data_IF_865704494248
#
_entry.id   IF_865704494248
#
_cell.length_a   1.000
_cell.length_b   1.000
_cell.length_c   1.000
_cell.angle_alpha   90.00
_cell.angle_beta   90.00
_cell.angle_gamma   90.00
#
_symmetry.space_group_name_H-M   'P 1'
#
loop_
_entity.id
_entity.type
_entity.pdbx_description
1 polymer ?
#
# COMPACT_ATOMS: atom_id res chain seq x y z
N UNK A 1 -7.48 11.61 18.63
CA UNK A 1 -8.31 10.99 17.62
C UNK A 1 -9.68 10.07 17.36
N UNK A 2 -9.42 8.70 18.26
CA UNK A 2 -10.18 8.08 18.73
C UNK A 2 -11.11 8.30 20.33
N UNK A 3 -10.20 9.13 20.61
CA UNK A 3 -10.79 9.81 22.56
C UNK A 3 -12.23 10.55 21.58
N UNK A 4 -12.11 11.47 20.72
CA UNK A 4 -12.77 12.13 20.26
C UNK A 4 -14.20 11.15 19.09
N UNK A 5 -13.84 10.18 19.41
CA UNK A 5 -15.03 9.13 18.25
C UNK A 5 -14.65 9.24 16.83
N UNK A 6 -13.60 9.67 16.11
CA UNK A 6 -13.27 9.45 15.08
C UNK A 6 -12.30 7.71 14.72
N UNK A 7 -13.07 6.77 14.21
CA UNK A 7 -12.20 5.62 13.71
C UNK A 7 -11.23 5.47 13.29
N UNK A 8 -10.26 4.80 13.79
CA UNK A 8 -8.78 4.68 13.30
C UNK A 8 -7.90 3.44 13.20
N UNK A 9 -7.89 2.56 12.19
CA UNK A 9 -7.22 1.19 12.22
C UNK A 9 -5.69 0.99 13.13
N UNK A 10 -5.70 1.40 14.57
CA UNK A 10 -4.89 1.71 15.83
C UNK A 10 -4.53 -0.27 15.79
N UNK A 11 -4.96 -0.98 15.59
CA UNK A 11 -5.29 -2.41 15.61
C UNK A 11 -5.60 -3.24 14.84
N UNK A 12 -5.66 -2.90 13.92
CA UNK A 12 -5.89 -3.64 12.37
C UNK A 12 -4.60 -3.52 11.54
N UNK A 13 -4.16 -4.94 11.93
CA UNK A 13 -2.74 -5.21 10.72
C UNK A 13 -3.08 -4.81 9.36
N UNK A 14 -2.28 -4.43 9.02
CA UNK A 14 -2.18 -4.18 7.16
C UNK A 14 -1.36 -4.77 6.38
N UNK A 15 -1.65 -5.33 5.35
CA UNK A 15 -0.36 -6.03 4.04
C UNK A 15 -0.10 -4.54 2.95
N UNK A 16 0.65 -4.70 2.27
CA UNK A 16 1.06 -3.46 1.26
C UNK A 16 0.77 -4.67 0.39
N UNK A 17 -0.08 -3.70 -0.70
CA UNK A 17 -0.36 -3.95 -2.04
C UNK A 17 -0.29 -2.50 -2.81
N UNK A 18 0.62 -3.38 -4.52
CA UNK A 18 0.98 -2.43 -5.78
C UNK A 18 -0.29 -2.85 -6.83
N UNK A 19 -0.38 -2.11 -8.22
CA UNK A 19 -1.83 -2.44 -8.79
C UNK A 19 -1.47 -1.14 -9.66
N UNK A 20 -1.99 -1.99 -11.19
CA UNK A 20 -1.94 -0.62 -12.07
C UNK A 20 -3.72 -0.92 -12.49
N UNK A 21 -4.36 -0.38 -12.87
CA UNK A 21 -5.52 -0.38 -13.46
C UNK A 21 -6.18 0.64 -13.73
N UNK A 22 -7.54 0.36 -14.49
CA UNK A 22 -8.30 1.51 -14.60
C UNK A 22 -9.22 2.08 -14.00
N UNK A 23 -9.73 3.07 -14.25
CA UNK A 23 -10.59 3.65 -12.55
C UNK A 23 -11.13 5.02 -13.21
N UNK A 24 -11.55 4.76 -14.83
CA UNK A 24 -11.94 5.60 -15.66
C UNK A 24 -13.37 6.68 -15.19
N UNK A 25 -14.25 6.17 -14.59
CA UNK A 25 -15.43 6.93 -13.46
C UNK A 25 -14.91 7.71 -12.82
N UNK A 26 -13.81 7.74 -12.03
CA UNK A 26 -13.25 8.86 -11.18
C UNK A 26 -12.09 9.28 -11.25
N UNK A 27 -11.30 8.72 -11.70
CA UNK A 27 -9.52 8.78 -11.63
C UNK A 27 -9.29 10.26 -12.08
N UNK A 28 -9.69 10.65 -13.47
CA UNK A 28 -9.60 11.45 -14.44
C UNK A 28 -10.53 12.91 -14.47
N UNK A 29 -10.24 14.10 -13.71
CA UNK A 29 -10.90 15.26 -13.56
C UNK A 29 -12.75 14.86 -13.27
N UNK A 30 -12.66 13.91 -11.92
CA UNK A 30 -14.14 13.30 -11.74
C UNK A 30 -14.53 11.97 -12.86
N UNK A 31 -13.90 11.26 -13.59
CA UNK A 31 -13.98 10.64 -14.71
C UNK A 31 -14.32 11.66 -16.09
N UNK A 32 -14.72 12.36 -16.21
CA UNK A 32 -14.81 13.32 -17.30
C UNK A 32 -14.20 13.27 -18.93
N UNK A 33 -12.17 12.71 -18.18
CA UNK A 33 -11.95 12.11 -19.57
C UNK A 33 -11.37 10.97 -19.14
N UNK A 34 -11.42 10.21 -20.14
CA UNK A 34 -11.44 8.72 -20.22
C UNK A 34 -9.93 8.14 -20.63
N UNK A 35 -9.49 7.00 -20.04
CA UNK A 35 -8.67 6.54 -20.74
C UNK A 35 -8.86 5.89 -22.47
N UNK A 36 -7.52 6.41 -23.30
CA UNK A 36 -7.20 6.08 -24.24
C UNK A 36 -6.93 5.20 -24.75
N UNK A 37 -7.31 3.72 -24.93
CA UNK A 37 -6.76 2.54 -25.05
C UNK A 37 -6.10 2.37 -26.81
N UNK A 38 -6.24 3.00 -27.19
CA UNK A 38 -5.40 3.05 -28.80
C UNK A 38 -4.24 2.65 -28.75
N UNK A 39 -3.86 1.63 -29.69
CA UNK A 39 -2.15 1.07 -29.78
C UNK A 39 -1.45 2.07 -29.82
N UNK A 40 -1.60 3.42 -29.81
CA UNK A 40 -0.37 4.00 -29.97
C UNK A 40 -0.02 4.61 -28.36
N UNK A 41 -1.43 4.62 -27.34
CA UNK A 41 -1.17 5.02 -25.82
C UNK A 41 -1.06 3.99 -24.88
N UNK A 42 -1.39 2.49 -25.55
CA UNK A 42 -0.72 1.16 -24.76
C UNK A 42 0.02 0.47 -25.02
N UNK A 43 1.13 -0.08 -24.72
CA UNK A 43 0.84 -0.78 -23.41
C UNK A 43 0.88 0.77 -21.83
N UNK A 44 0.34 0.60 -21.45
CA UNK A 44 0.42 1.65 -19.88
C UNK A 44 1.38 0.90 -18.62
N UNK A 45 2.46 1.26 -18.81
CA UNK A 45 3.58 0.16 -17.78
C UNK A 45 3.99 1.47 -16.84
N UNK A 46 4.05 0.12 -15.39
CA UNK A 46 4.50 0.60 -14.17
C UNK A 46 5.29 -0.43 -13.76
N UNK A 47 6.96 0.50 -13.45
CA UNK A 47 8.33 -0.08 -12.75
C UNK A 47 8.43 -0.17 -11.71
N UNK A 48 8.66 -1.24 -10.56
CA UNK A 48 8.37 -0.77 -8.95
C UNK A 48 9.97 -1.44 -8.99
N UNK A 49 11.02 -1.11 -8.11
CA UNK A 49 12.15 -0.83 -7.73
C UNK A 49 12.98 -0.84 -5.95
N UNK A 50 13.54 -1.64 -5.95
CA UNK A 50 14.27 -0.78 -4.33
C UNK A 50 13.04 -0.73 -3.50
N UNK A 51 12.46 -2.40 -3.20
CA UNK A 51 11.37 -1.90 -2.26
C UNK A 51 12.11 -2.44 -0.81
N UNK A 52 11.41 -1.25 -0.27
CA UNK A 52 12.13 -1.36 1.69
C UNK A 52 11.05 -1.15 2.23
N UNK A 53 10.44 -1.82 2.98
CA UNK A 53 9.48 -1.68 4.23
C UNK A 53 10.11 -1.94 5.26
N UNK A 54 10.13 -0.62 6.19
CA UNK A 54 10.58 -0.63 7.76
C UNK A 54 8.89 -0.71 8.52
N UNK A 55 8.85 -1.68 8.78
CA UNK A 55 7.18 -2.07 9.62
C UNK A 55 7.73 -3.05 10.52
N UNK A 56 6.93 -3.81 11.56
CA UNK A 56 6.66 -4.66 12.48
C UNK A 56 5.83 -5.41 11.88
N UNK A 57 6.07 -6.99 11.65
CA UNK A 57 5.39 -8.34 11.50
C UNK A 57 4.93 -8.35 12.25
N UNK A 58 3.48 -8.61 11.55
CA UNK A 58 2.00 -9.01 12.62
C UNK A 58 2.65 -10.89 12.33
N UNK A 59 2.71 -11.27 13.28
CA UNK A 59 2.28 -13.34 12.89
C UNK A 59 1.53 -13.85 14.02
N UNK A 60 0.21 -14.09 13.48
CA UNK A 60 -0.41 -15.01 14.19
C UNK A 60 -1.29 -13.88 15.17
N UNK A 61 -1.39 -14.20 16.56
CA UNK A 61 -1.98 -13.26 17.09
C UNK A 61 -0.78 -12.19 17.96
N UNK A 62 0.19 -12.03 17.13
CA UNK A 62 1.65 -11.09 17.92
C UNK A 62 2.52 -10.45 17.09
N UNK A 63 2.41 -8.74 17.37
CA UNK A 63 3.70 -7.98 16.66
C UNK A 63 4.89 -8.36 17.17
N UNK A 64 6.08 -8.00 16.00
CA UNK A 64 7.46 -7.92 16.34
C UNK A 64 7.28 -6.60 17.34
N UNK A 65 6.60 -5.89 17.55
CA UNK A 65 6.68 -4.59 17.99
C UNK A 65 7.67 -4.66 19.83
N UNK A 66 7.62 -6.26 20.46
CA UNK A 66 7.96 -6.52 21.68
C UNK A 66 9.30 -6.92 22.08
N UNK A 67 10.18 -7.35 20.98
CA UNK A 67 11.33 -8.12 21.11
C UNK A 67 12.55 -6.51 21.13
N UNK A 68 12.87 -6.76 22.12
CA UNK A 68 14.23 -5.85 22.89
C UNK A 68 15.18 -6.05 22.18
N UNK A 69 15.55 -7.14 21.33
CA UNK A 69 16.76 -7.97 20.70
C UNK A 69 17.01 -6.97 19.04
N UNK A 70 17.61 -6.29 19.07
CA UNK A 70 18.50 -5.23 17.94
C UNK A 70 18.30 -5.86 16.75
N UNK A 71 17.57 -6.47 15.93
CA UNK A 71 17.25 -6.51 14.61
C UNK A 71 16.12 -5.71 13.90
N UNK A 72 16.12 -4.31 14.12
CA UNK A 72 14.83 -3.51 13.87
C UNK A 72 14.67 -3.15 12.76
N UNK A 73 15.15 -3.46 11.60
CA UNK A 73 14.62 -3.08 10.04
C UNK A 73 15.41 -4.91 9.21
N UNK A 74 14.36 -5.62 9.19
CA UNK A 74 14.00 -6.47 8.20
C UNK A 74 13.93 -6.21 6.96
N UNK A 75 15.22 -5.06 6.35
CA UNK A 75 15.24 -4.63 4.93
C UNK A 75 15.05 -5.86 4.00
N UNK A 76 14.63 -6.26 3.60
CA UNK A 76 14.89 -7.43 2.79
C UNK A 76 13.95 -9.05 2.87
N UNK A 77 12.64 -8.54 3.97
CA UNK A 77 11.86 -9.81 3.73
C UNK A 77 10.92 -10.04 2.73
N UNK A 78 11.01 -9.89 1.51
CA UNK A 78 10.29 -9.69 0.29
C UNK A 78 11.07 -10.66 -0.82
#
# INVERSE_FOLDING_TARGET
>A
MESFGVPFPTNQPMKIYSSLWNADDWATQGGLVKTDWSQAQAPFTASYRNFKANAYIWSGSQSSCASTTTNLLQDGAW
#
